data_IF_414993093099
#
_entry.id   IF_414993093099
#
_cell.length_a   1.000
_cell.length_b   1.000
_cell.length_c   1.000
_cell.angle_alpha   90.00
_cell.angle_beta   90.00
_cell.angle_gamma   90.00
#
_symmetry.space_group_name_H-M   'P 1'
#
loop_
_entity.id
_entity.type
_entity.pdbx_description
1 polymer ?
#
# COMPACT_ATOMS: atom_id res chain seq x y z
N UNK A 1 16.81 -6.38 26.21
CA UNK A 1 15.75 -6.92 25.22
C UNK A 1 14.87 -6.26 24.67
N UNK A 2 14.61 -5.68 23.05
CA UNK A 2 13.78 -4.64 22.41
C UNK A 2 12.46 -5.62 22.45
N UNK A 3 11.40 -5.11 23.00
CA UNK A 3 10.25 -5.57 23.20
C UNK A 3 9.64 -5.23 21.65
N UNK A 4 9.32 -5.84 20.68
CA UNK A 4 8.67 -4.82 19.30
C UNK A 4 7.19 -5.51 20.27
N UNK A 5 5.97 -4.29 19.91
CA UNK A 5 4.66 -3.80 20.15
C UNK A 5 4.07 -3.71 18.44
N UNK A 6 3.72 -4.77 17.73
CA UNK A 6 2.78 -4.05 16.65
C UNK A 6 1.64 -3.98 17.21
N UNK A 7 0.65 -3.12 16.72
CA UNK A 7 -0.49 -2.81 17.06
C UNK A 7 -1.30 -3.41 15.56
N UNK A 8 -2.13 -4.29 15.14
CA UNK A 8 -2.34 -4.45 14.15
C UNK A 8 -3.53 -3.67 13.36
N UNK A 9 -4.43 -2.97 14.20
CA UNK A 9 -5.11 -1.60 14.12
C UNK A 9 -4.63 -0.27 13.60
N UNK A 10 -3.43 -0.29 13.96
CA UNK A 10 -2.41 0.78 13.24
C UNK A 10 -2.02 0.54 12.17
N UNK A 11 -1.82 -0.80 11.63
CA UNK A 11 -1.32 -1.18 10.62
C UNK A 11 -2.15 -1.40 9.63
N UNK A 12 -3.84 -1.45 10.28
CA UNK A 12 -4.73 -1.75 8.96
C UNK A 12 -5.06 -0.56 8.50
N UNK A 13 -5.06 0.79 9.67
CA UNK A 13 -5.48 2.10 9.38
C UNK A 13 -4.66 2.88 8.31
N UNK A 14 -2.92 2.53 8.50
CA UNK A 14 -1.85 2.81 7.71
C UNK A 14 -2.43 2.14 5.98
N UNK A 15 -2.31 1.11 6.21
CA UNK A 15 -2.61 0.51 4.63
C UNK A 15 -3.58 1.67 3.93
N UNK A 16 -5.06 1.53 4.88
CA UNK A 16 -5.94 2.08 4.19
C UNK A 16 -5.38 3.83 3.75
N UNK A 17 -4.90 4.61 4.77
CA UNK A 17 -4.17 5.92 4.28
C UNK A 17 -3.01 5.40 2.84
N UNK A 18 -2.39 4.50 3.20
CA UNK A 18 -1.79 4.39 1.77
C UNK A 18 -2.63 4.07 0.66
N UNK A 19 -3.26 3.55 0.38
CA UNK A 19 -4.86 3.20 -0.75
C UNK A 19 -4.68 4.14 -0.60
N UNK A 20 -5.49 5.85 0.09
CA UNK A 20 -5.61 7.07 -0.43
C UNK A 20 -4.73 7.50 -1.33
N UNK A 21 -3.56 7.17 -1.03
CA UNK A 21 -2.28 8.10 -1.35
C UNK A 21 -2.19 7.92 -2.99
N UNK A 22 -2.60 6.06 -2.81
CA UNK A 22 -2.25 5.95 -4.17
C UNK A 22 -3.30 6.07 -5.02
N UNK A 23 -4.30 6.36 -4.48
CA UNK A 23 -5.52 6.89 -5.57
C UNK A 23 -5.61 8.04 -6.21
N UNK A 24 -5.05 9.22 -4.57
CA UNK A 24 -5.02 10.26 -5.28
C UNK A 24 -3.84 10.48 -6.34
N UNK A 25 -2.68 9.71 -5.81
CA UNK A 25 -1.55 10.08 -7.31
C UNK A 25 -2.09 9.50 -8.76
N UNK A 26 -2.97 7.70 -8.44
CA UNK A 26 -3.68 7.72 -10.04
C UNK A 26 -4.31 8.95 -10.59
N UNK A 27 -5.37 9.66 -10.09
CA UNK A 27 -6.21 10.88 -10.32
C UNK A 27 -5.19 12.06 -10.88
N UNK A 28 -4.00 12.31 -10.05
CA UNK A 28 -3.25 13.45 -10.31
C UNK A 28 -2.71 12.93 -11.72
N UNK A 29 -1.52 11.87 -12.07
CA UNK A 29 -1.52 10.91 -13.03
C UNK A 29 -2.27 11.17 -14.28
N UNK A 30 -3.15 10.71 -14.19
CA UNK A 30 -4.63 10.62 -14.91
C UNK A 30 -4.69 11.99 -15.24
N UNK A 31 -5.06 12.97 -14.94
CA UNK A 31 -4.77 14.41 -14.75
C UNK A 31 -3.91 15.21 -15.55
N UNK A 32 -2.85 14.67 -15.11
CA UNK A 32 -1.59 15.28 -15.97
C UNK A 32 -1.36 14.45 -17.09
N UNK A 33 -1.77 13.58 -17.72
CA UNK A 33 -1.38 12.80 -18.75
C UNK A 33 -1.70 13.40 -20.13
N UNK A 34 -2.89 13.59 -20.39
CA UNK A 34 -3.49 15.05 -21.34
C UNK A 34 -2.15 16.16 -21.56
N UNK A 35 -2.40 16.92 -20.83
CA UNK A 35 -1.51 18.45 -20.95
C UNK A 35 -0.32 18.10 -20.96
N UNK A 36 0.70 16.98 -20.51
CA UNK A 36 2.04 16.74 -20.67
C UNK A 36 2.31 15.85 -21.83
N UNK A 37 1.58 14.92 -22.42
CA UNK A 37 1.74 14.05 -23.36
C UNK A 37 1.40 14.86 -24.79
N UNK A 38 0.47 15.84 -24.31
CA UNK A 38 0.23 16.87 -25.69
C UNK A 38 0.81 18.21 -25.88
N UNK A 39 1.57 18.37 -25.36
CA UNK A 39 2.59 19.51 -25.10
C UNK A 39 2.61 20.11 -26.53
N UNK A 40 2.17 21.56 -27.07
CA UNK A 40 2.22 22.34 -28.19
C UNK A 40 3.30 23.10 -28.29
N UNK A 41 4.26 23.82 -29.19
CA UNK A 41 5.57 24.05 -29.31
C UNK A 41 5.16 25.64 -29.12
N UNK A 42 5.99 26.15 -27.75
CA UNK A 42 5.62 27.28 -27.67
C UNK A 42 6.36 28.74 -28.95
N UNK A 43 7.18 28.15 -29.69
CA UNK A 43 7.07 29.25 -30.60
C UNK A 43 7.09 28.28 -32.49
N UNK A 44 6.97 28.87 -33.49
CA UNK A 44 7.21 28.15 -34.74
C UNK A 44 8.13 27.37 -35.54
N UNK A 45 9.46 27.80 -34.58
CA UNK A 45 10.74 27.28 -34.97
C UNK A 45 11.12 25.66 -34.56
N UNK A 46 11.72 25.64 -35.02
CA UNK A 46 12.05 23.83 -35.39
C UNK A 46 12.75 23.39 -33.91
N UNK A 47 13.43 24.15 -32.89
CA UNK A 47 13.89 23.93 -31.49
C UNK A 47 12.64 23.79 -30.33
N UNK A 48 11.79 24.91 -30.84
CA UNK A 48 10.64 24.63 -30.04
C UNK A 48 9.81 23.26 -30.50
N UNK A 49 9.31 22.87 -31.71
CA UNK A 49 8.83 21.87 -32.07
C UNK A 49 9.62 20.40 -31.38
N UNK A 50 10.90 20.51 -31.57
CA UNK A 50 12.20 19.15 -30.93
C UNK A 50 12.01 19.66 -29.32
N UNK A 51 11.84 19.86 -28.51
CA UNK A 51 12.15 20.44 -27.10
C UNK A 51 10.54 20.13 -26.91
N UNK A 52 9.41 20.10 -27.87
CA UNK A 52 7.83 19.78 -26.95
C UNK A 52 7.30 18.36 -27.73
N UNK A 53 8.42 17.39 -28.44
CA UNK A 53 8.54 16.52 -28.76
C UNK A 53 8.91 15.55 -27.52
N UNK A 54 10.51 16.16 -27.29
CA UNK A 54 11.01 15.64 -26.42
C UNK A 54 10.34 15.48 -24.86
N UNK A 55 9.50 16.69 -24.39
CA UNK A 55 8.99 16.39 -22.90
C UNK A 55 7.96 15.59 -23.72
N UNK A 56 7.10 15.80 -24.40
CA UNK A 56 6.18 14.60 -24.89
C UNK A 56 6.29 13.12 -24.87
N UNK A 57 7.65 12.70 -25.37
CA UNK A 57 8.21 11.13 -25.39
C UNK A 57 8.11 10.71 -23.88
N UNK A 58 9.07 11.63 -23.22
CA UNK A 58 9.27 11.97 -21.68
C UNK A 58 8.04 11.49 -20.97
N UNK A 59 6.97 12.13 -20.88
CA UNK A 59 5.55 12.69 -20.64
C UNK A 59 5.45 10.79 -20.76
N UNK A 60 5.01 10.25 -21.94
CA UNK A 60 5.06 9.15 -22.16
C UNK A 60 5.64 7.78 -21.18
N UNK A 61 6.85 8.05 -21.57
CA UNK A 61 7.60 6.83 -21.04
C UNK A 61 6.89 6.99 -19.15
N UNK A 62 6.97 8.12 -18.87
CA UNK A 62 6.66 8.34 -17.29
C UNK A 62 5.07 8.04 -16.77
N UNK A 63 3.81 8.16 -18.22
CA UNK A 63 2.67 7.12 -17.80
C UNK A 63 2.92 6.43 -17.77
N UNK A 64 4.02 5.71 -18.95
CA UNK A 64 4.00 3.58 -18.45
C UNK A 64 4.86 3.25 -17.39
N UNK A 65 5.89 4.02 -16.96
CA UNK A 65 6.21 3.70 -15.61
C UNK A 65 5.20 4.38 -14.29
N UNK A 66 4.30 4.89 -14.41
CA UNK A 66 3.18 5.04 -13.30
C UNK A 66 2.01 4.00 -13.36
N UNK A 67 1.88 3.28 -14.45
CA UNK A 67 1.12 2.46 -14.38
C UNK A 67 1.68 1.07 -13.43
N UNK A 68 2.98 1.09 -14.12
CA UNK A 68 3.81 0.10 -13.00
C UNK A 68 3.93 0.29 -11.92
N UNK A 69 3.92 1.40 -11.15
CA UNK A 69 3.91 1.73 -10.18
C UNK A 69 2.59 1.77 -9.30
N UNK A 70 1.70 1.73 -9.70
CA UNK A 70 -0.01 1.29 -9.51
C UNK A 70 -0.07 -0.05 -9.20
N UNK A 71 0.22 -0.79 -10.39
CA UNK A 71 0.31 -2.44 -9.71
C UNK A 71 1.13 -2.41 -8.34
N UNK A 72 2.18 -2.48 -8.80
CA UNK A 72 3.19 -2.37 -7.48
C UNK A 72 2.67 -2.21 -6.12
N UNK A 73 1.75 -1.06 -6.11
CA UNK A 73 1.30 -0.04 -5.05
C UNK A 73 0.22 -0.98 -4.66
N UNK A 74 -0.67 -1.37 -5.28
CA UNK A 74 -1.50 -2.43 -4.98
C UNK A 74 -1.47 -3.99 -4.18
N UNK A 75 0.02 -4.21 -4.85
CA UNK A 75 0.37 -5.87 -4.10
C UNK A 75 1.15 -5.19 -2.58
N UNK A 76 1.64 -4.11 -2.57
CA UNK A 76 2.43 -3.68 -1.47
C UNK A 76 1.19 -3.15 0.07
N UNK A 77 -0.44 -2.47 -0.47
CA UNK A 77 -0.95 -2.41 -0.10
C UNK A 77 -1.57 -3.92 0.64
N UNK A 78 -2.13 -4.92 -0.36
CA UNK A 78 -2.28 -6.41 -0.15
C UNK A 78 -1.36 -7.02 1.01
N UNK A 79 -0.43 -6.46 0.76
CA UNK A 79 1.08 -7.55 1.27
C UNK A 79 0.89 -6.73 3.00
N UNK A 80 0.69 -5.47 3.14
CA UNK A 80 0.67 -4.95 4.56
C UNK A 80 -0.73 -5.24 5.36
N UNK A 81 -1.79 -5.42 4.80
CA UNK A 81 -3.41 -5.96 5.10
C UNK A 81 -2.84 -7.59 5.69
N UNK A 82 -2.29 -8.16 4.70
CA UNK A 82 -2.09 -9.70 4.99
C UNK A 82 -1.02 -9.28 6.06
N UNK A 83 -0.06 -8.49 6.21
CA UNK A 83 1.20 -8.56 7.44
C UNK A 83 0.17 -7.86 8.94
N UNK A 84 -0.79 -7.40 8.84
CA UNK A 84 -1.94 -6.48 10.03
C UNK A 84 -2.55 -7.91 10.65
N UNK A 85 -3.28 -8.66 9.43
CA UNK A 85 -3.96 -10.47 9.88
C UNK A 85 -3.04 -11.64 10.66
N UNK A 86 -1.89 -11.39 10.13
CA UNK A 86 -0.51 -12.25 10.55
C UNK A 86 -0.04 -11.89 11.86
N UNK A 87 0.25 -10.59 12.62
CA UNK A 87 0.38 -10.17 13.56
C UNK A 87 -1.53 -10.74 14.81
N UNK A 88 -2.13 -9.99 14.12
CA UNK A 88 -3.53 -10.22 14.39
C UNK A 88 -3.61 -12.12 15.32
N UNK A 89 -3.34 -12.90 14.17
CA UNK A 89 -3.36 -14.64 14.35
C UNK A 89 -2.74 -14.85 15.10
N UNK A 90 -1.35 -14.04 15.30
CA UNK A 90 0.03 -14.63 16.27
C UNK A 90 -0.46 -14.04 17.35
N UNK A 91 -0.93 -12.94 18.04
CA UNK A 91 -1.60 -12.57 18.97
C UNK A 91 -2.78 -13.52 19.63
N UNK A 92 -3.75 -13.94 18.93
CA UNK A 92 -4.77 -15.02 18.93
C UNK A 92 -4.17 -16.11 19.41
N UNK A 93 -3.42 -16.86 18.52
CA UNK A 93 -2.45 -18.13 18.76
C UNK A 93 -1.81 -18.05 20.34
N UNK A 94 -1.44 -16.81 20.87
CA UNK A 94 -0.55 -16.71 21.87
C UNK A 94 -1.66 -17.00 23.14
N UNK A 95 -2.35 -16.25 22.66
CA UNK A 95 -3.82 -16.58 24.21
C UNK A 95 -4.56 -17.86 24.05
N UNK A 96 -4.61 -18.69 22.98
CA UNK A 96 -5.18 -19.95 23.06
C UNK A 96 -3.99 -20.41 23.49
N UNK A 97 -2.76 -20.66 23.20
CA UNK A 97 -1.83 -21.63 23.78
C UNK A 97 -1.60 -20.85 24.97
N UNK A 98 -1.74 -19.92 25.70
CA UNK A 98 -1.85 -19.70 27.12
C UNK A 98 -3.31 -20.32 27.96
N UNK A 99 -4.44 -20.21 27.50
CA UNK A 99 -5.78 -20.64 28.30
C UNK A 99 -5.41 -22.43 27.73
N UNK A 100 -4.81 -23.16 26.55
CA UNK A 100 -4.72 -24.31 26.82
C UNK A 100 -3.78 -24.59 27.65
N UNK A 101 -2.52 -24.31 28.23
CA UNK A 101 -1.37 -25.21 29.40
C UNK A 101 -2.47 -24.86 30.04
N UNK A 102 -3.01 -23.37 30.79
CA UNK A 102 -3.54 -23.06 32.11
C UNK A 102 -4.71 -24.60 32.28
N UNK A 103 -5.34 -25.14 30.99
CA UNK A 103 -6.23 -25.70 31.35
C UNK A 103 -6.01 -27.10 31.67
N UNK A 104 -4.18 -27.27 31.21
CA UNK A 104 -3.97 -29.04 31.39
C UNK A 104 -3.20 -28.81 32.74
N UNK A 105 -2.98 -27.81 33.54
CA UNK A 105 -2.19 -27.21 34.41
C UNK A 105 -4.13 -27.74 35.51
N UNK A 106 -5.18 -26.88 35.47
CA UNK A 106 -6.26 -27.43 36.16
C UNK A 106 -6.99 -28.77 35.91
N UNK A 107 -6.56 -29.43 36.76
CA UNK A 107 -7.54 -30.84 36.50
C UNK A 107 -8.29 -31.03 37.22
N UNK A 108 -9.02 -29.99 37.55
CA UNK A 108 -10.25 -29.85 38.85
C UNK A 108 -11.27 -29.22 37.96
N UNK A 109 -12.25 -29.05 38.05
CA UNK A 109 -13.75 -28.56 37.92
C UNK A 109 -13.70 -27.76 36.78
N UNK A 110 -14.76 -27.97 35.97
CA UNK A 110 -15.11 -26.54 34.65
C UNK A 110 -16.36 -25.87 35.52
N UNK A 111 -16.64 -24.76 34.77
CA UNK A 111 -16.95 -24.45 33.17
C UNK A 111 -17.16 -23.07 33.05
N UNK A 112 -17.38 -22.63 31.51
CA UNK A 112 -17.71 -21.33 30.85
C UNK A 112 -16.52 -20.65 30.53
N UNK A 113 -16.00 -20.50 29.48
CA UNK A 113 -15.61 -19.79 28.46
C UNK A 113 -16.61 -18.90 27.77
N UNK A 114 -16.87 -17.74 28.14
CA UNK A 114 -17.18 -16.77 27.40
C UNK A 114 -15.96 -16.03 27.12
#
# INVERSE_FOLDING_TARGET
MSYLVAVPEILASSAEDVANLGAALSAANAAAATPTTAMLAAGADEVSAAIASLFSEEAQAYQALSAQMEAFHQQFVQTLNAGAGAYASAETTRWWSSCSSRRSISSMRPPICC
#
